data_IF_599182416951
#
_entry.id   IF_599182416951
#
_cell.length_a   1.000
_cell.length_b   1.000
_cell.length_c   1.000
_cell.angle_alpha   90.00
_cell.angle_beta   90.00
_cell.angle_gamma   90.00
#
_symmetry.space_group_name_H-M   'P 1'
#
loop_
_entity.id
_entity.type
_entity.pdbx_description
1 polymer ?
2 water ?
#
# COMPACT_ATOMS: atom_id res chain seq x y z
N UNK A 3 -15.48 -14.80 -8.70
CA UNK A 3 -16.06 -14.56 -7.38
C UNK A 3 -15.50 -13.29 -6.73
N UNK A 4 -16.41 -12.38 -6.32
CA UNK A 4 -16.03 -11.11 -5.67
C UNK A 4 -15.29 -11.30 -4.35
N UNK A 5 -14.27 -10.46 -4.13
CA UNK A 5 -13.50 -10.48 -2.89
C UNK A 5 -13.95 -9.32 -2.01
N UNK A 6 -14.21 -9.61 -0.75
CA UNK A 6 -14.66 -8.56 0.16
C UNK A 6 -13.78 -8.47 1.39
N UNK A 7 -13.42 -7.24 1.76
CA UNK A 7 -12.72 -7.01 3.01
C UNK A 7 -13.71 -6.87 4.18
N UNK A 8 -13.38 -7.46 5.32
CA UNK A 8 -14.19 -7.31 6.53
C UNK A 8 -13.36 -6.75 7.68
N UNK A 9 -13.72 -5.54 8.13
CA UNK A 9 -12.93 -4.77 9.10
C UNK A 9 -12.92 -5.38 10.51
N UNK A 10 -13.67 -6.47 10.70
CA UNK A 10 -13.64 -7.23 11.96
C UNK A 10 -13.11 -8.65 11.75
N UNK A 11 -12.35 -9.16 12.73
CA UNK A 11 -11.76 -10.50 12.64
C UNK A 11 -12.80 -11.57 12.25
N UNK A 12 -12.45 -12.41 11.29
CA UNK A 12 -13.37 -13.43 10.77
C UNK A 12 -13.20 -14.78 11.45
N UNK A 13 -14.29 -15.55 11.47
CA UNK A 13 -14.25 -16.91 12.01
C UNK A 13 -15.07 -17.89 11.14
N UNK A 14 -14.65 -19.16 11.14
CA UNK A 14 -15.11 -20.21 10.21
C UNK A 14 -16.61 -20.24 9.88
N UNK A 15 -17.44 -20.67 10.82
CA UNK A 15 -18.85 -20.82 10.52
C UNK A 15 -19.74 -19.86 11.29
N UNK A 16 -19.58 -18.57 11.00
CA UNK A 16 -20.45 -17.54 11.56
C UNK A 16 -21.35 -16.96 10.48
N UNK A 17 -22.38 -16.24 10.93
CA UNK A 17 -23.11 -15.34 10.05
C UNK A 17 -22.61 -13.95 10.39
N UNK A 18 -22.62 -13.07 9.41
CA UNK A 18 -22.15 -11.70 9.60
C UNK A 18 -22.90 -10.75 8.67
N UNK A 19 -22.78 -9.46 8.94
CA UNK A 19 -23.29 -8.47 8.02
C UNK A 19 -22.10 -7.64 7.50
N UNK A 20 -22.12 -7.32 6.21
CA UNK A 20 -20.97 -6.63 5.61
C UNK A 20 -20.93 -5.19 6.10
N UNK A 21 -19.73 -4.62 6.17
CA UNK A 21 -19.60 -3.19 6.49
C UNK A 21 -20.33 -2.37 5.40
N UNK A 22 -20.52 -1.07 5.62
CA UNK A 22 -21.40 -0.29 4.74
C UNK A 22 -20.92 -0.25 3.27
N UNK A 23 -19.64 0.02 3.05
CA UNK A 23 -19.11 0.11 1.69
C UNK A 23 -19.21 -1.24 0.95
N UNK A 24 -19.05 -2.34 1.68
CA UNK A 24 -19.20 -3.66 1.10
C UNK A 24 -20.66 -3.95 0.71
N UNK A 25 -21.59 -3.63 1.60
CA UNK A 25 -23.03 -3.80 1.32
C UNK A 25 -23.49 -2.93 0.15
N UNK A 26 -22.95 -1.72 0.06
CA UNK A 26 -23.25 -0.84 -1.06
C UNK A 26 -22.70 -1.40 -2.38
N UNK A 27 -21.43 -1.82 -2.37
CA UNK A 27 -20.84 -2.40 -3.57
C UNK A 27 -21.57 -3.67 -4.04
N UNK A 28 -21.92 -4.55 -3.09
CA UNK A 28 -22.50 -5.86 -3.42
C UNK A 28 -23.98 -5.80 -3.79
N UNK A 29 -24.77 -5.11 -2.98
CA UNK A 29 -26.21 -5.07 -3.18
C UNK A 29 -26.72 -3.85 -3.91
N UNK A 30 -26.02 -2.73 -3.80
CA UNK A 30 -26.49 -1.45 -4.32
C UNK A 30 -25.84 -1.05 -5.65
N UNK A 31 -24.60 -1.48 -5.86
CA UNK A 31 -23.92 -1.24 -7.13
C UNK A 31 -23.96 -2.50 -7.99
N UNK A 32 -23.60 -3.64 -7.40
CA UNK A 32 -23.58 -4.91 -8.10
C UNK A 32 -24.92 -5.63 -8.10
N UNK A 33 -25.91 -5.06 -7.40
CA UNK A 33 -27.27 -5.62 -7.34
C UNK A 33 -27.32 -7.15 -7.15
N UNK A 34 -26.27 -7.74 -6.59
CA UNK A 34 -26.24 -9.17 -6.38
C UNK A 34 -27.24 -9.61 -5.32
N UNK A 35 -27.69 -10.84 -5.46
CA UNK A 35 -28.57 -11.41 -4.46
C UNK A 35 -27.91 -12.62 -3.82
N UNK A 36 -28.72 -13.50 -3.20
CA UNK A 36 -28.26 -14.86 -2.87
C UNK A 36 -28.51 -15.81 -4.05
N UNK A 37 -27.60 -15.89 -5.05
CA UNK A 37 -26.45 -15.00 -5.20
C UNK A 37 -25.12 -15.32 -4.55
N UNK A 38 -24.88 -16.59 -4.21
CA UNK A 38 -23.98 -16.95 -3.10
C UNK A 38 -22.43 -16.74 -3.09
N UNK A 39 -21.74 -16.86 -4.21
CA UNK A 39 -20.28 -16.78 -4.17
C UNK A 39 -19.75 -15.44 -3.63
N UNK A 40 -19.09 -15.48 -2.47
CA UNK A 40 -18.21 -14.40 -2.02
C UNK A 40 -16.97 -14.96 -1.34
N UNK A 41 -15.83 -14.30 -1.54
CA UNK A 41 -14.61 -14.63 -0.79
C UNK A 41 -14.24 -13.45 0.12
N UNK A 42 -13.96 -13.74 1.38
CA UNK A 42 -13.81 -12.69 2.37
C UNK A 42 -12.45 -12.74 2.99
N UNK A 43 -11.94 -11.61 3.45
CA UNK A 43 -10.70 -11.60 4.21
C UNK A 43 -10.75 -10.43 5.18
N UNK A 44 -9.79 -10.39 6.11
CA UNK A 44 -9.86 -9.44 7.21
C UNK A 44 -8.48 -8.97 7.64
N UNK A 45 -7.49 -9.22 6.80
CA UNK A 45 -6.10 -8.84 7.10
C UNK A 45 -5.25 -9.90 7.81
N UNK A 46 -5.83 -11.07 8.11
CA UNK A 46 -5.11 -12.12 8.84
C UNK A 46 -4.28 -13.03 7.92
N UNK A 47 -4.27 -12.68 6.62
CA UNK A 47 -3.69 -13.52 5.56
C UNK A 47 -4.47 -14.81 5.36
N UNK A 48 -5.70 -14.84 5.88
CA UNK A 48 -6.64 -15.94 5.64
C UNK A 48 -7.78 -15.49 4.72
N UNK A 49 -8.45 -16.44 4.08
CA UNK A 49 -9.49 -16.16 3.12
C UNK A 49 -10.64 -17.15 3.35
N UNK A 50 -11.88 -16.66 3.32
CA UNK A 50 -13.05 -17.46 3.67
C UNK A 50 -14.05 -17.57 2.53
N UNK A 51 -14.58 -18.77 2.33
CA UNK A 51 -15.71 -18.95 1.43
C UNK A 51 -16.95 -18.43 2.14
N UNK A 52 -17.90 -17.87 1.41
CA UNK A 52 -19.05 -17.25 2.05
C UNK A 52 -20.26 -17.14 1.13
N UNK A 53 -21.44 -17.20 1.75
CA UNK A 53 -22.73 -17.23 1.05
C UNK A 53 -23.59 -16.01 1.37
N UNK A 54 -24.00 -15.28 0.34
CA UNK A 54 -25.03 -14.26 0.54
C UNK A 54 -26.35 -14.94 0.97
N UNK A 55 -26.62 -14.91 2.27
CA UNK A 55 -27.87 -15.45 2.82
C UNK A 55 -29.02 -14.52 2.43
N UNK A 56 -28.95 -13.28 2.89
CA UNK A 56 -29.96 -12.30 2.54
C UNK A 56 -29.30 -11.02 2.01
N UNK A 57 -30.09 -10.19 1.34
CA UNK A 57 -29.59 -8.89 0.89
C UNK A 57 -30.74 -7.90 0.76
N UNK A 58 -30.46 -6.64 1.09
CA UNK A 58 -31.48 -5.60 1.08
C UNK A 58 -30.89 -4.27 0.65
N UNK A 59 -31.58 -3.20 1.01
CA UNK A 59 -31.09 -1.84 0.76
C UNK A 59 -30.35 -1.35 2.02
N UNK A 60 -29.11 -0.91 1.82
CA UNK A 60 -28.17 -0.65 2.92
C UNK A 60 -27.63 -1.99 3.43
N UNK A 61 -28.46 -3.02 3.39
CA UNK A 61 -28.18 -4.28 4.08
C UNK A 61 -27.84 -5.47 3.17
N UNK A 62 -26.72 -6.11 3.47
CA UNK A 62 -26.34 -7.40 2.90
C UNK A 62 -25.81 -8.30 4.01
N UNK A 63 -26.48 -9.44 4.21
CA UNK A 63 -26.10 -10.35 5.28
C UNK A 63 -25.67 -11.69 4.70
N UNK A 64 -24.55 -12.22 5.20
CA UNK A 64 -23.96 -13.43 4.63
C UNK A 64 -23.54 -14.40 5.72
N UNK A 65 -23.24 -15.64 5.34
CA UNK A 65 -22.63 -16.58 6.26
C UNK A 65 -21.27 -17.01 5.73
N UNK A 66 -20.31 -17.16 6.63
CA UNK A 66 -18.96 -17.57 6.23
C UNK A 66 -18.70 -19.07 6.50
N UNK A 67 -17.91 -19.67 5.62
CA UNK A 67 -17.74 -21.12 5.58
C UNK A 67 -16.34 -21.57 6.02
N UNK A 68 -15.69 -22.36 5.18
CA UNK A 68 -14.32 -22.79 5.43
C UNK A 68 -13.32 -21.62 5.27
N UNK A 69 -12.32 -21.54 6.15
CA UNK A 69 -11.28 -20.54 6.03
C UNK A 69 -9.90 -21.15 5.83
N UNK A 70 -9.02 -20.43 5.12
CA UNK A 70 -7.68 -20.95 4.82
C UNK A 70 -6.65 -19.87 4.58
N UNK A 71 -5.42 -20.13 5.00
CA UNK A 71 -4.30 -19.27 4.64
C UNK A 71 -4.06 -19.23 3.11
N UNK A 72 -4.13 -18.02 2.54
CA UNK A 72 -3.72 -17.78 1.13
C UNK A 72 -2.76 -16.57 1.05
N UNK A 73 -1.46 -16.87 1.10
CA UNK A 73 -0.39 -15.88 1.22
C UNK A 73 0.08 -15.33 -0.14
N UNK A 74 -0.40 -14.14 -0.51
CA UNK A 74 0.07 -13.45 -1.71
C UNK A 74 1.10 -12.36 -1.40
N UNK A 75 1.63 -12.35 -0.18
CA UNK A 75 2.57 -11.32 0.25
C UNK A 75 3.97 -11.62 -0.27
N UNK A 76 4.69 -10.56 -0.66
CA UNK A 76 6.10 -10.72 -0.98
C UNK A 76 6.92 -10.88 0.29
N UNK A 77 7.91 -11.78 0.24
CA UNK A 77 8.84 -11.99 1.36
C UNK A 77 9.77 -10.77 1.55
N UNK A 78 9.88 -9.91 0.53
CA UNK A 78 10.61 -8.66 0.71
C UNK A 78 9.72 -7.62 1.44
N UNK A 79 10.29 -6.95 2.46
CA UNK A 79 9.59 -5.88 3.16
C UNK A 79 9.95 -4.52 2.55
N UNK A 80 8.98 -3.88 1.89
CA UNK A 80 9.21 -2.58 1.29
C UNK A 80 8.34 -1.55 2.00
N UNK A 81 8.97 -0.62 2.69
CA UNK A 81 8.25 0.44 3.35
C UNK A 81 8.42 1.70 2.49
N UNK A 82 7.36 2.10 1.79
CA UNK A 82 7.41 3.28 0.92
C UNK A 82 7.19 4.56 1.74
N UNK A 83 8.15 5.48 1.71
CA UNK A 83 7.92 6.82 2.22
C UNK A 83 7.67 7.71 1.02
N UNK A 84 6.40 8.05 0.77
CA UNK A 84 6.06 8.78 -0.47
C UNK A 84 5.71 10.20 -0.10
N UNK A 85 6.51 11.15 -0.60
CA UNK A 85 6.20 12.52 -0.29
C UNK A 85 4.85 12.87 -0.95
N UNK A 86 3.95 13.46 -0.16
CA UNK A 86 2.59 13.80 -0.60
C UNK A 86 2.56 14.81 -1.73
N UNK A 87 1.47 14.79 -2.52
CA UNK A 87 1.24 15.77 -3.61
C UNK A 87 -0.25 16.09 -3.72
N UNK A 88 -0.56 17.38 -3.91
CA UNK A 88 -1.94 17.91 -3.91
C UNK A 88 -2.92 17.25 -4.91
N UNK A 89 -2.44 16.89 -6.09
CA UNK A 89 -3.31 16.26 -7.08
C UNK A 89 -3.95 14.96 -6.65
N UNK A 90 -4.19 14.09 -7.65
CA UNK A 90 -4.85 12.82 -7.45
C UNK A 90 -3.85 11.69 -7.70
N UNK A 91 -2.58 12.06 -7.64
CA UNK A 91 -1.49 11.14 -7.95
C UNK A 91 -1.18 10.22 -6.76
N UNK A 92 -1.34 10.74 -5.54
CA UNK A 92 -1.12 9.92 -4.36
C UNK A 92 -2.02 8.69 -4.36
N UNK A 93 -3.27 8.89 -4.78
CA UNK A 93 -4.26 7.80 -4.82
C UNK A 93 -3.82 6.66 -5.76
N UNK A 94 -3.40 7.04 -6.96
CA UNK A 94 -2.93 6.07 -7.94
C UNK A 94 -1.65 5.37 -7.43
N UNK A 95 -0.77 6.14 -6.81
CA UNK A 95 0.44 5.57 -6.24
C UNK A 95 0.11 4.51 -5.18
N UNK A 96 -0.76 4.84 -4.23
CA UNK A 96 -1.17 3.88 -3.21
C UNK A 96 -1.73 2.61 -3.87
N UNK A 97 -2.74 2.79 -4.71
CA UNK A 97 -3.36 1.63 -5.36
C UNK A 97 -2.33 0.70 -6.05
N UNK A 98 -1.58 1.27 -6.99
CA UNK A 98 -0.62 0.49 -7.77
C UNK A 98 0.48 -0.12 -6.92
N UNK A 99 0.98 0.65 -5.96
CA UNK A 99 2.00 0.15 -5.02
C UNK A 99 1.53 -1.10 -4.31
N UNK A 100 0.27 -1.05 -3.88
CA UNK A 100 -0.28 -2.19 -3.14
C UNK A 100 -0.36 -3.38 -4.07
N UNK A 101 -0.86 -3.16 -5.28
CA UNK A 101 -0.88 -4.24 -6.27
C UNK A 101 0.52 -4.87 -6.50
N UNK A 102 1.58 -4.10 -6.32
CA UNK A 102 2.95 -4.59 -6.55
C UNK A 102 3.56 -5.13 -5.25
N UNK A 103 2.72 -5.26 -4.23
CA UNK A 103 3.13 -5.91 -2.97
C UNK A 103 3.87 -5.04 -1.95
N UNK A 104 3.72 -3.71 -2.05
CA UNK A 104 4.36 -2.82 -1.07
C UNK A 104 3.88 -3.17 0.33
N UNK A 105 4.80 -3.23 1.30
CA UNK A 105 4.46 -3.76 2.62
C UNK A 105 3.77 -2.75 3.52
N UNK A 106 4.22 -1.49 3.44
CA UNK A 106 3.79 -0.45 4.38
C UNK A 106 4.00 0.90 3.72
N UNK A 107 3.20 1.90 4.10
CA UNK A 107 3.27 3.20 3.44
C UNK A 107 3.18 4.32 4.46
N UNK A 108 4.11 5.27 4.37
CA UNK A 108 4.05 6.50 5.17
C UNK A 108 4.02 7.70 4.23
N UNK A 109 2.93 8.48 4.26
CA UNK A 109 2.92 9.69 3.45
C UNK A 109 3.79 10.73 4.13
N UNK A 110 4.62 11.45 3.37
CA UNK A 110 5.56 12.37 3.98
C UNK A 110 5.33 13.84 3.63
N UNK A 111 5.71 14.70 4.55
CA UNK A 111 5.94 16.10 4.25
C UNK A 111 7.43 16.29 3.89
N UNK A 112 7.72 17.18 2.93
CA UNK A 112 9.07 17.65 2.66
C UNK A 112 8.99 19.15 2.34
N UNK A 113 10.14 19.81 2.17
CA UNK A 113 10.19 21.24 1.82
C UNK A 113 9.35 21.59 0.59
N UNK A 114 9.41 20.77 -0.46
CA UNK A 114 8.73 21.12 -1.69
C UNK A 114 7.51 20.25 -2.07
N UNK A 115 6.87 19.63 -1.06
CA UNK A 115 5.73 18.77 -1.34
C UNK A 115 4.51 19.57 -1.83
N UNK A 116 4.44 20.84 -1.44
CA UNK A 116 3.36 21.71 -1.88
C UNK A 116 2.02 21.36 -1.23
N UNK A 117 2.07 20.56 -0.17
CA UNK A 117 0.89 20.19 0.58
C UNK A 117 0.93 20.86 1.95
N UNK A 118 -0.16 21.53 2.30
CA UNK A 118 -0.24 22.28 3.56
C UNK A 118 -1.55 21.96 4.29
N UNK A 119 -1.66 20.74 4.80
CA UNK A 119 -2.94 20.21 5.28
C UNK A 119 -3.21 20.40 6.79
N UNK A 120 -4.44 20.82 7.11
CA UNK A 120 -4.92 20.90 8.50
C UNK A 120 -5.15 19.50 9.08
N UNK A 121 -4.85 19.34 10.37
CA UNK A 121 -5.06 18.06 11.07
C UNK A 121 -6.26 17.19 10.60
N UNK A 122 -7.45 17.76 10.59
CA UNK A 122 -8.67 17.03 10.23
C UNK A 122 -8.74 16.66 8.75
N UNK A 123 -8.31 17.57 7.88
CA UNK A 123 -8.31 17.33 6.44
C UNK A 123 -7.30 16.22 6.08
N UNK A 124 -6.23 16.16 6.87
CA UNK A 124 -5.18 15.15 6.71
C UNK A 124 -5.64 13.79 7.26
N UNK A 125 -6.31 13.82 8.40
CA UNK A 125 -6.95 12.61 8.93
C UNK A 125 -7.94 12.00 7.92
N UNK A 126 -8.83 12.84 7.40
CA UNK A 126 -9.75 12.44 6.32
C UNK A 126 -9.01 11.85 5.09
N UNK A 127 -8.03 12.59 4.57
CA UNK A 127 -7.20 12.06 3.48
C UNK A 127 -6.64 10.66 3.78
N UNK A 128 -6.10 10.48 4.98
CA UNK A 128 -5.53 9.20 5.39
C UNK A 128 -6.58 8.08 5.43
N UNK A 129 -7.76 8.38 5.95
CA UNK A 129 -8.83 7.38 5.88
C UNK A 129 -9.13 6.99 4.43
N UNK A 130 -9.26 7.98 3.55
CA UNK A 130 -9.56 7.68 2.14
C UNK A 130 -8.48 6.80 1.50
N UNK A 131 -7.23 7.13 1.80
CA UNK A 131 -6.12 6.32 1.30
C UNK A 131 -6.20 4.90 1.86
N UNK A 132 -6.57 4.75 3.13
CA UNK A 132 -6.71 3.40 3.70
C UNK A 132 -7.81 2.62 2.95
N UNK A 133 -8.90 3.29 2.60
CA UNK A 133 -9.90 2.65 1.74
C UNK A 133 -9.32 2.24 0.37
N UNK A 134 -8.49 3.10 -0.23
CA UNK A 134 -7.86 2.74 -1.50
C UNK A 134 -7.02 1.46 -1.33
N UNK A 135 -6.24 1.41 -0.26
CA UNK A 135 -5.44 0.22 0.09
C UNK A 135 -6.33 -1.01 0.15
N UNK A 136 -7.44 -0.89 0.86
CA UNK A 136 -8.37 -2.01 0.97
C UNK A 136 -8.91 -2.49 -0.39
N UNK A 137 -9.46 -1.56 -1.19
CA UNK A 137 -9.99 -1.88 -2.52
C UNK A 137 -8.94 -2.56 -3.42
N UNK A 138 -7.74 -2.00 -3.47
CA UNK A 138 -6.65 -2.60 -4.24
C UNK A 138 -6.33 -4.00 -3.73
N UNK A 139 -6.41 -4.21 -2.41
CA UNK A 139 -6.21 -5.57 -1.89
C UNK A 139 -7.32 -6.53 -2.35
N UNK A 140 -8.56 -6.05 -2.34
CA UNK A 140 -9.63 -6.88 -2.85
C UNK A 140 -9.25 -7.30 -4.27
N UNK A 141 -8.99 -6.30 -5.13
CA UNK A 141 -8.64 -6.52 -6.55
C UNK A 141 -7.47 -7.48 -6.83
N UNK A 142 -6.32 -7.25 -6.21
CA UNK A 142 -5.10 -7.94 -6.60
C UNK A 142 -4.89 -9.28 -5.86
N UNK A 143 -5.78 -9.58 -4.93
CA UNK A 143 -5.73 -10.85 -4.24
C UNK A 143 -4.86 -10.90 -2.99
N UNK A 144 -4.41 -9.75 -2.50
CA UNK A 144 -3.66 -9.72 -1.23
C UNK A 144 -4.60 -9.90 -0.06
N UNK A 145 -4.14 -10.67 0.94
CA UNK A 145 -4.95 -10.98 2.10
C UNK A 145 -4.40 -10.36 3.37
N UNK A 146 -3.27 -9.66 3.22
CA UNK A 146 -2.88 -8.67 4.21
C UNK A 146 -3.15 -7.29 3.60
N UNK A 147 -3.59 -6.36 4.44
CA UNK A 147 -3.83 -4.99 3.97
C UNK A 147 -2.77 -4.09 4.62
N UNK A 148 -1.85 -3.55 3.79
CA UNK A 148 -0.76 -2.70 4.33
C UNK A 148 -1.33 -1.45 4.99
N UNK A 149 -0.71 -1.02 6.08
CA UNK A 149 -1.16 0.17 6.79
C UNK A 149 -0.68 1.45 6.08
N UNK A 150 -1.59 2.40 5.88
CA UNK A 150 -1.21 3.76 5.55
C UNK A 150 -0.90 4.46 6.88
N UNK A 151 0.39 4.67 7.17
CA UNK A 151 0.77 5.21 8.48
C UNK A 151 0.39 6.67 8.58
N UNK A 152 0.30 7.20 9.81
CA UNK A 152 0.00 8.64 9.89
C UNK A 152 1.14 9.45 9.27
N UNK A 153 0.78 10.55 8.63
CA UNK A 153 1.74 11.31 7.86
C UNK A 153 2.86 11.71 8.81
N UNK A 154 4.06 11.94 8.24
CA UNK A 154 5.23 12.31 9.03
C UNK A 154 6.05 13.36 8.29
N UNK A 155 6.77 14.18 9.04
CA UNK A 155 7.82 15.02 8.48
C UNK A 155 8.93 14.14 7.85
N UNK A 156 9.59 14.65 6.81
CA UNK A 156 10.57 13.86 6.06
C UNK A 156 11.69 13.34 6.97
N UNK A 157 12.37 14.26 7.64
CA UNK A 157 13.49 13.89 8.51
C UNK A 157 13.07 12.92 9.63
N UNK A 158 11.88 13.10 10.20
CA UNK A 158 11.43 12.20 11.27
C UNK A 158 11.25 10.77 10.77
N UNK A 159 10.75 10.63 9.54
CA UNK A 159 10.66 9.32 8.91
C UNK A 159 12.06 8.74 8.65
N UNK A 160 12.97 9.59 8.17
CA UNK A 160 14.35 9.19 7.95
C UNK A 160 15.05 8.72 9.23
N UNK A 161 14.61 9.26 10.36
CA UNK A 161 15.32 9.05 11.63
C UNK A 161 14.87 7.77 12.28
N UNK A 162 13.73 7.24 11.84
CA UNK A 162 13.17 6.04 12.44
C UNK A 162 14.15 4.87 12.46
N UNK A 163 14.27 4.26 13.63
CA UNK A 163 15.11 3.08 13.80
C UNK A 163 14.41 1.88 13.14
N UNK A 164 15.10 1.25 12.21
CA UNK A 164 14.52 0.14 11.47
C UNK A 164 15.66 -0.53 10.73
N UNK A 165 15.82 -1.84 10.94
CA UNK A 165 16.86 -2.61 10.23
C UNK A 165 16.55 -2.70 8.74
N UNK A 166 17.62 -2.81 7.95
CA UNK A 166 17.50 -2.90 6.50
C UNK A 166 18.09 -1.71 5.75
N UNK A 167 17.84 -1.67 4.44
CA UNK A 167 18.39 -0.64 3.56
C UNK A 167 17.51 0.60 3.51
N UNK A 168 18.13 1.76 3.33
CA UNK A 168 17.36 2.98 3.11
C UNK A 168 17.76 3.60 1.80
N UNK A 169 16.82 3.65 0.87
CA UNK A 169 17.13 4.01 -0.50
C UNK A 169 16.45 5.31 -0.90
N UNK A 170 17.10 6.06 -1.79
CA UNK A 170 16.42 7.17 -2.46
C UNK A 170 16.97 7.20 -3.88
N UNK A 171 16.23 7.80 -4.82
CA UNK A 171 16.68 7.79 -6.21
C UNK A 171 17.38 9.10 -6.52
N UNK A 172 18.46 9.06 -7.30
CA UNK A 172 19.10 10.29 -7.76
C UNK A 172 19.85 10.05 -9.06
N UNK A 173 19.66 10.95 -10.06
CA UNK A 173 20.34 10.75 -11.35
C UNK A 173 21.87 10.81 -11.23
N UNK A 174 22.37 11.29 -10.09
CA UNK A 174 23.80 11.26 -9.82
C UNK A 174 24.09 10.32 -8.64
N UNK A 175 23.36 9.21 -8.56
CA UNK A 175 23.52 8.25 -7.46
C UNK A 175 24.83 7.45 -7.63
N UNK A 176 25.37 6.94 -6.52
CA UNK A 176 26.66 6.21 -6.51
C UNK A 176 26.48 4.68 -6.48
N UNK A 177 25.25 4.21 -6.74
CA UNK A 177 24.93 2.78 -6.75
C UNK A 177 23.78 2.52 -7.73
N UNK A 178 23.59 1.27 -8.11
CA UNK A 178 22.35 0.85 -8.79
C UNK A 178 21.75 -0.33 -8.05
N UNK A 179 20.57 -0.79 -8.48
CA UNK A 179 19.94 -1.94 -7.85
C UNK A 179 20.95 -3.07 -7.70
N UNK A 180 21.68 -3.33 -8.79
CA UNK A 180 22.55 -4.49 -8.85
C UNK A 180 23.86 -4.38 -8.06
N UNK A 181 24.24 -3.17 -7.64
CA UNK A 181 25.47 -2.97 -6.85
C UNK A 181 25.20 -2.87 -5.34
N UNK A 182 23.91 -2.90 -4.97
CA UNK A 182 23.52 -2.88 -3.57
C UNK A 182 24.00 -4.16 -2.86
N UNK A 183 24.62 -4.00 -1.67
CA UNK A 183 25.15 -5.13 -0.89
C UNK A 183 24.04 -6.06 -0.45
N UNK A 184 24.32 -7.37 -0.52
CA UNK A 184 23.35 -8.42 -0.22
C UNK A 184 23.53 -8.97 1.20
N UNK A 185 22.50 -9.65 1.74
CA UNK A 185 21.20 -9.80 1.07
C UNK A 185 20.33 -8.60 1.41
N UNK A 186 19.22 -8.43 0.68
CA UNK A 186 18.27 -7.37 0.96
C UNK A 186 16.89 -7.96 1.30
N UNK A 187 16.43 -7.69 2.51
CA UNK A 187 15.16 -8.22 2.98
C UNK A 187 14.22 -7.14 3.52
N UNK A 188 14.78 -5.97 3.86
CA UNK A 188 13.95 -4.83 4.28
C UNK A 188 14.48 -3.59 3.61
N UNK A 189 13.56 -2.82 3.04
CA UNK A 189 13.89 -1.58 2.37
C UNK A 189 12.91 -0.49 2.78
N UNK A 190 13.46 0.65 3.18
CA UNK A 190 12.67 1.86 3.22
C UNK A 190 12.99 2.59 1.93
N UNK A 191 11.96 2.94 1.17
CA UNK A 191 12.15 3.59 -0.12
C UNK A 191 11.59 5.00 -0.02
N UNK A 192 12.46 5.99 -0.19
CA UNK A 192 12.04 7.38 -0.19
C UNK A 192 11.81 7.83 -1.63
N UNK A 193 10.59 8.30 -1.91
CA UNK A 193 10.23 8.94 -3.20
C UNK A 193 9.86 10.41 -2.95
N UNK A 194 10.62 11.35 -3.52
CA UNK A 194 10.38 12.77 -3.26
C UNK A 194 9.24 13.35 -4.10
N UNK A 195 8.98 14.67 -3.97
CA UNK A 195 7.93 15.33 -4.77
C UNK A 195 8.44 15.78 -6.14
N UNK A 196 7.52 16.24 -6.99
CA UNK A 196 7.89 16.66 -8.34
C UNK A 196 8.92 17.81 -8.35
N UNK A 197 8.79 18.76 -7.42
CA UNK A 197 9.76 19.82 -7.29
C UNK A 197 11.08 19.32 -6.70
N UNK A 198 11.05 18.09 -6.18
CA UNK A 198 12.26 17.42 -5.73
C UNK A 198 12.59 17.61 -4.25
N UNK A 199 13.63 16.91 -3.80
CA UNK A 199 14.24 17.17 -2.48
C UNK A 199 15.27 18.30 -2.64
N UNK A 200 15.40 19.16 -1.63
CA UNK A 200 16.40 20.23 -1.71
C UNK A 200 17.76 19.69 -1.33
N UNK A 201 18.79 20.41 -1.74
CA UNK A 201 20.17 20.08 -1.38
C UNK A 201 20.34 19.84 0.13
N UNK A 202 19.69 20.64 0.98
CA UNK A 202 19.73 20.41 2.43
C UNK A 202 19.09 19.06 2.81
N UNK A 203 18.02 18.72 2.11
CA UNK A 203 17.32 17.46 2.35
C UNK A 203 18.16 16.25 1.88
N UNK A 204 18.80 16.40 0.74
CA UNK A 204 19.74 15.39 0.22
C UNK A 204 20.86 15.13 1.25
N UNK A 205 21.58 16.22 1.56
CA UNK A 205 22.62 16.18 2.59
C UNK A 205 22.11 15.47 3.86
N UNK A 206 20.86 15.78 4.25
CA UNK A 206 20.30 15.17 5.47
C UNK A 206 20.02 13.67 5.33
N UNK A 207 19.59 13.21 4.16
CA UNK A 207 19.37 11.76 4.00
C UNK A 207 20.72 11.04 4.02
N UNK A 208 21.76 11.69 3.50
CA UNK A 208 23.11 11.14 3.63
C UNK A 208 23.53 11.00 5.11
N UNK A 209 23.31 12.05 5.91
CA UNK A 209 23.54 11.92 7.36
C UNK A 209 22.82 10.71 7.93
N UNK A 210 21.72 10.27 7.31
CA UNK A 210 20.98 9.14 7.88
C UNK A 210 21.30 7.81 7.22
N UNK A 211 22.37 7.80 6.43
CA UNK A 211 22.88 6.57 5.81
C UNK A 211 21.96 5.97 4.74
N UNK A 212 21.27 6.86 4.03
CA UNK A 212 20.55 6.47 2.84
C UNK A 212 21.53 6.10 1.73
N UNK A 213 21.15 5.10 0.95
CA UNK A 213 21.91 4.76 -0.23
C UNK A 213 21.08 5.28 -1.40
N UNK A 214 21.67 6.13 -2.23
CA UNK A 214 20.92 6.55 -3.40
C UNK A 214 21.27 5.71 -4.64
N UNK A 215 20.25 5.44 -5.45
CA UNK A 215 20.45 4.56 -6.58
C UNK A 215 19.99 5.23 -7.85
N UNK A 216 20.66 4.85 -8.93
CA UNK A 216 20.23 5.13 -10.30
C UNK A 216 19.14 4.15 -10.69
N UNK A 217 18.20 4.62 -11.50
CA UNK A 217 17.15 3.74 -12.02
C UNK A 217 17.09 3.87 -13.54
N UNK A 218 18.14 3.39 -14.21
CA UNK A 218 18.22 3.47 -15.66
C UNK A 218 18.68 4.83 -16.16
N UNK A 219 19.07 4.91 -17.44
CA UNK A 219 19.57 6.16 -18.04
C UNK A 219 18.47 7.05 -18.60
N UNK A 220 17.21 6.67 -18.50
CA UNK A 220 16.14 7.54 -19.00
C UNK A 220 15.47 8.28 -17.86
N UNK A 221 14.86 9.42 -18.21
CA UNK A 221 14.11 10.24 -17.28
C UNK A 221 12.75 9.64 -17.04
N UNK A 222 12.42 9.44 -15.77
CA UNK A 222 11.19 8.77 -15.40
C UNK A 222 10.11 9.79 -15.06
N UNK A 223 8.87 9.50 -15.45
CA UNK A 223 7.78 10.33 -15.02
C UNK A 223 7.58 10.27 -13.52
N UNK A 224 7.49 11.45 -12.90
CA UNK A 224 7.12 11.64 -11.50
C UNK A 224 5.98 10.72 -11.11
N UNK A 225 4.84 10.88 -11.80
CA UNK A 225 3.63 10.09 -11.54
C UNK A 225 3.91 8.63 -11.18
N UNK A 226 4.85 8.01 -11.91
CA UNK A 226 5.03 6.57 -11.82
C UNK A 226 6.37 6.17 -11.23
N UNK A 227 7.19 7.15 -10.86
CA UNK A 227 8.54 6.85 -10.36
C UNK A 227 8.54 5.83 -9.17
N UNK A 228 7.59 5.95 -8.24
CA UNK A 228 7.43 4.94 -7.17
C UNK A 228 7.24 3.53 -7.75
N UNK A 229 6.25 3.41 -8.65
CA UNK A 229 5.89 2.10 -9.20
C UNK A 229 7.13 1.42 -9.80
N UNK A 230 7.80 2.12 -10.71
CA UNK A 230 9.00 1.60 -11.33
C UNK A 230 9.98 1.12 -10.25
N UNK A 231 10.26 1.96 -9.25
CA UNK A 231 11.26 1.57 -8.26
C UNK A 231 10.78 0.32 -7.51
N UNK A 232 9.50 0.34 -7.10
CA UNK A 232 9.01 -0.80 -6.33
C UNK A 232 9.12 -2.05 -7.20
N UNK A 233 8.82 -1.90 -8.49
CA UNK A 233 8.79 -3.10 -9.35
C UNK A 233 10.23 -3.65 -9.38
N UNK A 234 11.19 -2.73 -9.53
CA UNK A 234 12.57 -3.18 -9.63
C UNK A 234 12.92 -3.93 -8.34
N UNK A 235 12.55 -3.38 -7.19
CA UNK A 235 13.04 -3.98 -5.97
C UNK A 235 12.40 -5.37 -5.89
N UNK A 236 11.13 -5.44 -6.28
CA UNK A 236 10.35 -6.67 -6.09
C UNK A 236 10.94 -7.72 -7.00
N UNK A 237 11.51 -7.28 -8.13
CA UNK A 237 12.00 -8.23 -9.10
C UNK A 237 13.31 -8.76 -8.58
N UNK A 238 14.08 -7.88 -7.94
CA UNK A 238 15.46 -8.29 -7.67
C UNK A 238 15.60 -8.96 -6.31
N UNK A 239 14.87 -8.44 -5.31
CA UNK A 239 14.91 -9.02 -3.97
C UNK A 239 13.61 -9.69 -3.52
N UNK A 240 12.50 -9.42 -4.22
CA UNK A 240 11.20 -9.91 -3.82
C UNK A 240 10.70 -11.07 -4.66
N UNK A 241 9.39 -11.14 -4.87
CA UNK A 241 8.74 -12.28 -5.53
C UNK A 241 8.35 -12.08 -7.03
N UNK A 242 8.56 -10.88 -7.59
CA UNK A 242 8.18 -10.68 -9.00
C UNK A 242 9.00 -11.53 -9.97
N UNK A 243 10.13 -12.07 -9.50
CA UNK A 243 10.98 -12.90 -10.35
C UNK A 243 10.79 -14.39 -10.08
N UNK A 244 10.05 -14.70 -9.01
CA UNK A 244 9.83 -16.07 -8.55
C UNK A 244 8.55 -16.61 -9.19
#
# INVERSE_FOLDING_TARGET
MRIPRIYHPEPLTSHSHIALCEDAANHIGRVLRMGPGQALQLFDGSNQVFDAEITSASKKSVEVKVLEGQIDDRESPLHIHLGQVMSRGEKMEFTIQKSIELGVSLITPLFSERCGVKLDSERLNKKLQQWQKIAIAACEQCGRNRVPEIRPAMDLEAWCAEQDEGLKLNLHPRASNSINTLPLPVERVRLLIGPEGGLSADEIAMTARYQFTDILLGPRVLRTETTALTAITALQVRFGDLGLEHHHHHH
#
